data_IF_617341410638
#
_entry.id   IF_617341410638
#
_cell.length_a   1.000
_cell.length_b   1.000
_cell.length_c   1.000
_cell.angle_alpha   90.00
_cell.angle_beta   90.00
_cell.angle_gamma   90.00
#
_symmetry.space_group_name_H-M   'P 1'
#
loop_
_entity.id
_entity.type
_entity.pdbx_description
1 polymer ?
#
# COMPACT_ATOMS: atom_id res chain seq x y z
N UNK A 1 -43.15 -12.40 102.93
CA UNK A 1 -43.29 -11.90 101.63
C UNK A 1 -43.66 -12.82 100.70
N UNK A 2 -44.97 -13.06 99.95
CA UNK A 2 -45.23 -13.55 98.48
C UNK A 2 -45.81 -12.21 98.06
N UNK A 3 -44.94 -12.19 96.42
CA UNK A 3 -46.25 -12.90 95.26
C UNK A 3 -45.49 -14.13 94.71
N UNK A 4 -46.69 -14.88 94.16
CA UNK A 4 -46.78 -15.68 92.84
C UNK A 4 -46.67 -14.68 91.64
N UNK A 5 -46.02 -14.94 90.74
CA UNK A 5 -46.19 -14.26 89.62
C UNK A 5 -46.15 -15.46 87.87
N UNK A 6 -46.99 -15.12 87.54
CA UNK A 6 -47.98 -15.79 86.56
C UNK A 6 -46.74 -15.42 84.91
N UNK A 7 -46.54 -16.97 84.38
CA UNK A 7 -45.50 -16.57 83.25
C UNK A 7 -46.16 -16.82 82.13
N UNK A 8 -47.27 -16.76 81.55
CA UNK A 8 -47.46 -16.95 80.03
C UNK A 8 -46.18 -16.68 79.12
N UNK A 9 -46.46 -17.71 78.00
CA UNK A 9 -46.08 -17.86 76.88
C UNK A 9 -46.51 -18.70 76.17
N UNK A 10 -47.40 -18.20 74.95
CA UNK A 10 -48.38 -18.63 74.01
C UNK A 10 -47.53 -19.63 72.96
N UNK A 11 -47.28 -20.94 72.14
CA UNK A 11 -46.85 -21.61 71.33
C UNK A 11 -47.30 -20.93 69.97
N UNK A 12 -46.44 -19.99 69.65
CA UNK A 12 -46.08 -19.99 68.03
C UNK A 12 -46.39 -20.65 67.01
N UNK A 13 -47.29 -21.21 66.37
CA UNK A 13 -47.35 -21.58 64.81
C UNK A 13 -46.66 -20.77 63.84
N UNK A 14 -46.16 -21.45 62.87
CA UNK A 14 -45.18 -20.70 62.06
C UNK A 14 -44.24 -21.68 61.45
N UNK A 15 -45.13 -22.13 60.88
CA UNK A 15 -44.24 -23.72 59.24
C UNK A 15 -43.52 -22.38 58.60
N UNK A 16 -42.52 -22.17 58.15
CA UNK A 16 -41.61 -21.63 57.10
C UNK A 16 -41.88 -22.58 56.09
N UNK A 17 -42.54 -21.95 54.93
CA UNK A 17 -42.08 -22.28 53.42
C UNK A 17 -41.42 -21.47 52.94
N UNK A 18 -40.42 -22.15 52.87
CA UNK A 18 -39.08 -21.92 52.34
C UNK A 18 -39.25 -21.83 50.74
N UNK A 19 -39.43 -20.20 50.12
CA UNK A 19 -39.74 -19.99 48.89
C UNK A 19 -38.45 -20.03 48.06
N UNK A 20 -38.12 -21.19 47.78
CA UNK A 20 -37.12 -21.58 46.69
C UNK A 20 -36.74 -20.46 45.56
N UNK A 21 -35.83 -19.51 45.76
CA UNK A 21 -35.49 -19.03 44.73
C UNK A 21 -34.88 -19.76 43.69
N UNK A 22 -35.61 -19.60 42.58
CA UNK A 22 -35.14 -20.22 41.47
C UNK A 22 -33.87 -19.21 40.58
N UNK A 23 -32.87 -19.26 41.38
CA UNK A 23 -31.83 -18.98 40.84
C UNK A 23 -31.31 -19.21 39.35
N UNK A 24 -32.47 -19.13 38.36
CA UNK A 24 -32.07 -19.11 37.15
C UNK A 24 -30.46 -18.70 36.87
N UNK A 25 -29.47 -19.27 36.90
CA UNK A 25 -28.29 -18.93 36.36
C UNK A 25 -28.22 -18.55 34.93
N UNK A 26 -28.54 -17.79 34.43
CA UNK A 26 -27.91 -17.90 33.05
C UNK A 26 -26.31 -18.09 32.83
N UNK A 27 -25.92 -19.34 32.83
CA UNK A 27 -24.34 -19.95 32.72
C UNK A 27 -23.71 -18.46 31.71
N UNK A 28 -23.05 -17.73 32.59
CA UNK A 28 -22.09 -16.54 32.31
C UNK A 28 -21.60 -17.22 30.21
N UNK A 29 -22.15 -17.40 29.83
CA UNK A 29 -21.39 -18.23 28.68
C UNK A 29 -20.59 -17.06 27.87
N UNK A 30 -18.98 -17.77 27.47
CA UNK A 30 -18.04 -16.84 27.25
C UNK A 30 -18.39 -16.42 26.20
N UNK A 31 -18.38 -15.34 25.72
CA UNK A 31 -19.17 -15.11 24.32
C UNK A 31 -18.16 -14.71 23.49
N UNK A 32 -16.44 -15.47 23.82
CA UNK A 32 -15.94 -15.76 23.17
C UNK A 32 -15.78 -16.54 21.70
N UNK A 33 -16.61 -17.56 21.61
CA UNK A 33 -17.57 -18.04 20.10
C UNK A 33 -17.91 -17.30 18.96
N UNK A 34 -18.62 -15.66 19.95
CA UNK A 34 -19.27 -14.58 18.76
C UNK A 34 -17.78 -13.53 18.70
N UNK A 35 -16.87 -13.50 18.95
CA UNK A 35 -15.81 -12.41 19.20
C UNK A 35 -14.90 -13.67 18.14
N UNK A 36 -14.45 -14.97 18.09
CA UNK A 36 -14.09 -15.94 17.16
C UNK A 36 -14.62 -15.15 15.99
N UNK A 37 -16.17 -15.63 15.69
CA UNK A 37 -16.64 -15.18 14.56
C UNK A 37 -16.55 -13.68 13.82
N UNK A 38 -16.21 -12.81 14.68
CA UNK A 38 -16.11 -11.30 14.14
C UNK A 38 -14.57 -11.66 13.89
N UNK A 39 -13.67 -11.83 14.33
CA UNK A 39 -12.73 -11.71 13.47
C UNK A 39 -12.15 -12.61 12.19
N UNK A 40 -13.01 -13.78 12.09
CA UNK A 40 -12.78 -14.35 11.26
C UNK A 40 -13.49 -14.31 9.93
N UNK A 41 -14.19 -13.01 9.86
CA UNK A 41 -14.56 -12.57 8.87
C UNK A 41 -14.17 -11.19 8.72
N UNK A 42 -13.86 -10.51 9.56
CA UNK A 42 -12.98 -9.26 9.59
C UNK A 42 -11.45 -9.14 9.16
N UNK A 43 -11.09 -9.94 9.83
CA UNK A 43 -9.26 -10.32 9.46
C UNK A 43 -8.85 -10.59 8.00
N UNK A 44 -9.53 -11.32 7.13
CA UNK A 44 -9.20 -11.80 5.59
C UNK A 44 -9.50 -10.66 5.04
N UNK A 45 -10.89 -9.53 5.32
CA UNK A 45 -11.14 -8.28 4.58
C UNK A 45 -9.53 -7.39 4.83
N UNK A 46 -9.58 -7.12 6.01
CA UNK A 46 -8.56 -6.14 6.90
C UNK A 46 -7.28 -6.58 5.66
N UNK A 47 -6.90 -7.75 6.11
CA UNK A 47 -5.50 -8.19 5.15
C UNK A 47 -5.56 -7.92 3.67
N UNK A 48 -6.55 -8.29 3.10
CA UNK A 48 -6.68 -8.01 1.46
C UNK A 48 -6.50 -6.83 1.80
N UNK A 49 -7.26 -5.80 2.40
CA UNK A 49 -6.88 -4.54 1.84
C UNK A 49 -5.89 -3.50 2.30
N UNK A 50 -5.14 -4.29 3.35
CA UNK A 50 -3.62 -4.01 3.84
C UNK A 50 -2.51 -4.30 2.34
N UNK A 51 -2.65 -5.77 2.35
CA UNK A 51 -1.82 -6.11 1.18
C UNK A 51 -2.03 -5.16 -0.21
N UNK A 52 -3.37 -5.18 -1.07
CA UNK A 52 -3.91 -4.65 -1.92
C UNK A 52 -3.00 -3.14 -1.90
N UNK A 53 -3.03 -2.13 -0.68
CA UNK A 53 -2.54 -1.07 -0.11
C UNK A 53 -0.72 -1.16 -0.58
N UNK A 54 -0.30 -2.16 0.10
CA UNK A 54 1.15 -2.28 -0.17
C UNK A 54 1.42 -2.51 -1.99
N UNK A 55 0.60 -3.35 -2.46
CA UNK A 55 0.77 -3.27 -3.53
C UNK A 55 0.77 -2.21 -5.04
N UNK A 56 -0.25 -1.41 -4.20
CA UNK A 56 -0.76 -0.01 -5.08
C UNK A 56 -0.04 0.85 -4.78
N UNK A 57 0.93 0.97 -3.15
CA UNK A 57 2.40 2.04 -2.77
C UNK A 57 3.22 1.68 -3.98
N UNK A 58 3.26 0.23 -4.59
CA UNK A 58 4.49 -0.26 -5.17
C UNK A 58 4.31 0.42 -6.98
N UNK A 59 3.18 -0.29 -7.05
CA UNK A 59 2.91 1.04 -8.41
C UNK A 59 2.95 2.11 -8.65
N UNK A 60 2.81 3.06 -7.89
CA UNK A 60 2.67 4.14 -7.39
C UNK A 60 4.43 4.49 -7.33
N UNK A 61 5.10 4.27 -6.92
CA UNK A 61 6.42 4.42 -6.64
C UNK A 61 7.48 3.75 -7.57
N UNK A 62 7.17 2.82 -8.84
CA UNK A 62 7.41 2.81 -10.02
C UNK A 62 7.44 3.80 -10.97
N UNK A 63 5.81 4.34 -10.88
CA UNK A 63 5.26 4.82 -11.89
C UNK A 63 6.05 6.31 -11.72
N UNK A 64 5.94 7.00 -10.30
CA UNK A 64 6.77 8.55 -10.09
C UNK A 64 8.59 8.40 -10.34
N UNK A 65 8.82 7.12 -9.92
CA UNK A 65 10.39 6.95 -10.60
C UNK A 65 10.42 6.94 -11.52
N UNK A 66 9.77 6.25 -12.65
CA UNK A 66 9.73 6.60 -14.35
C UNK A 66 9.84 7.98 -15.03
N UNK A 67 8.67 8.52 -14.16
CA UNK A 67 8.48 10.09 -14.70
C UNK A 67 9.90 10.77 -14.33
N UNK A 68 9.96 10.81 -12.79
CA UNK A 68 11.06 11.60 -12.64
C UNK A 68 12.61 11.56 -13.27
N UNK A 69 12.80 10.01 -13.62
CA UNK A 69 14.03 9.80 -14.61
C UNK A 69 13.60 10.17 -15.53
N UNK A 70 12.42 10.22 -16.28
CA UNK A 70 12.27 10.56 -17.90
C UNK A 70 12.61 12.24 -17.83
N UNK A 71 12.17 12.87 -16.95
CA UNK A 71 12.05 14.62 -16.70
C UNK A 71 13.88 14.47 -16.47
N UNK A 72 14.69 14.59 -15.54
CA UNK A 72 15.72 14.12 -15.27
C UNK A 72 16.88 14.19 -16.85
N UNK A 73 16.22 12.63 -17.14
CA UNK A 73 16.98 12.78 -18.36
C UNK A 73 16.64 13.06 -18.85
N UNK A 74 15.90 13.78 -20.16
CA UNK A 74 15.43 14.80 -20.64
C UNK A 74 15.88 16.25 -20.01
N UNK A 75 16.38 16.24 -19.56
CA UNK A 75 16.59 17.55 -18.76
C UNK A 75 18.68 17.58 -18.85
N UNK A 76 18.63 16.25 -19.13
CA UNK A 76 20.03 15.64 -18.97
C UNK A 76 20.60 16.31 -20.67
N UNK A 77 20.14 16.08 -21.83
CA UNK A 77 19.98 15.95 -23.00
C UNK A 77 20.06 17.29 -23.93
N UNK A 78 18.68 18.53 -23.10
CA UNK A 78 18.55 19.63 -23.99
C UNK A 78 19.97 20.39 -22.77
N UNK A 79 20.67 20.46 -22.02
CA UNK A 79 21.91 20.95 -22.03
C UNK A 79 22.81 21.27 -23.09
N UNK A 80 23.33 22.38 -22.59
CA UNK A 80 24.63 22.15 -23.64
C UNK A 80 26.03 20.98 -23.65
N UNK A 81 26.06 21.05 -25.06
CA UNK A 81 26.69 19.19 -24.96
C UNK A 81 25.76 17.90 -24.92
N UNK A 82 24.47 18.55 -24.59
CA UNK A 82 23.60 17.00 -24.04
C UNK A 82 23.66 15.56 -25.27
N UNK A 83 23.52 14.83 -25.19
CA UNK A 83 23.52 13.90 -26.12
C UNK A 83 22.69 12.67 -25.91
N UNK A 84 22.80 11.64 -26.34
CA UNK A 84 21.47 10.70 -26.50
C UNK A 84 22.08 9.59 -25.31
N UNK A 85 23.39 9.47 -25.35
CA UNK A 85 24.19 8.49 -24.10
C UNK A 85 24.06 9.35 -22.90
N UNK A 86 24.36 10.44 -22.46
CA UNK A 86 23.93 11.37 -21.30
C UNK A 86 22.45 11.03 -21.12
N UNK A 87 21.92 11.01 -21.86
CA UNK A 87 19.93 11.06 -21.74
C UNK A 87 20.05 10.03 -20.65
N UNK A 88 20.60 8.68 -21.71
CA UNK A 88 20.43 6.96 -21.03
C UNK A 88 21.07 6.97 -19.83
N UNK A 89 22.36 7.09 -19.74
CA UNK A 89 23.49 7.22 -18.69
C UNK A 89 22.40 7.84 -17.27
N UNK A 90 22.06 8.91 -17.38
CA UNK A 90 21.42 9.72 -15.82
C UNK A 90 20.04 9.20 -16.02
N UNK A 91 19.32 8.63 -16.91
CA UNK A 91 18.52 7.12 -16.56
C UNK A 91 18.33 6.52 -15.91
N UNK A 92 19.37 5.54 -16.41
CA UNK A 92 19.72 4.66 -15.55
C UNK A 92 20.28 4.72 -14.57
N UNK A 93 21.06 5.93 -14.22
CA UNK A 93 21.46 6.19 -12.70
C UNK A 93 20.33 6.31 -11.69
N UNK A 94 19.28 7.42 -11.97
CA UNK A 94 18.05 6.84 -11.26
C UNK A 94 17.43 5.84 -11.25
N UNK A 95 17.28 5.17 -12.01
CA UNK A 95 16.45 4.07 -12.01
C UNK A 95 17.09 2.53 -11.03
N UNK A 96 18.85 2.81 -11.28
CA UNK A 96 19.56 1.86 -10.50
C UNK A 96 19.39 2.31 -9.09
N UNK A 97 19.74 3.30 -8.46
CA UNK A 97 19.35 4.30 -6.97
C UNK A 97 18.25 4.01 -6.57
N UNK A 98 17.13 3.70 -7.15
CA UNK A 98 15.77 3.15 -6.78
C UNK A 98 15.79 1.99 -6.83
N UNK A 99 16.87 1.08 -7.30
CA UNK A 99 16.80 -0.13 -7.09
C UNK A 99 15.43 -0.85 -8.09
N UNK A 100 15.25 -0.55 -9.19
CA UNK A 100 14.32 -0.93 -10.44
C UNK A 100 15.56 -1.51 -10.92
N UNK A 101 14.78 -2.58 -11.46
CA UNK A 101 14.61 -3.77 -13.12
C UNK A 101 14.49 -3.19 -13.73
N UNK A 102 15.47 -3.13 -15.09
CA UNK A 102 15.17 -2.68 -16.43
C UNK A 102 15.81 -3.72 -17.38
N UNK A 103 15.77 -4.27 -18.35
CA UNK A 103 16.41 -5.15 -19.37
C UNK A 103 16.71 -4.55 -20.72
N UNK A 104 18.09 -4.18 -20.96
CA UNK A 104 18.36 -3.83 -22.15
C UNK A 104 18.55 -2.19 -21.96
N UNK A 105 18.18 -1.06 -22.99
CA UNK A 105 17.86 -0.29 -22.97
C UNK A 105 16.41 0.63 -22.07
N UNK A 106 16.26 1.34 -21.56
CA UNK A 106 14.69 1.54 -21.06
C UNK A 106 14.17 2.74 -21.47
N UNK A 107 15.32 3.28 -22.48
CA UNK A 107 14.96 4.85 -23.10
C UNK A 107 14.50 4.55 -24.87
N UNK A 108 13.42 5.43 -25.13
CA UNK A 108 13.75 5.30 -26.58
C UNK A 108 13.38 6.67 -26.87
N UNK A 109 13.12 7.31 -28.24
CA UNK A 109 13.07 8.88 -28.47
C UNK A 109 12.20 8.66 -29.71
N UNK A 110 12.13 9.53 -29.60
CA UNK A 110 10.42 9.79 -30.35
C UNK A 110 10.51 11.12 -31.40
N UNK A 111 9.97 11.38 -32.67
CA UNK A 111 10.51 12.02 -33.81
C UNK A 111 12.21 12.23 -33.91
N UNK A 112 13.01 12.83 -32.64
CA UNK A 112 14.14 12.94 -33.07
C UNK A 112 14.94 12.92 -31.73
N UNK A 113 15.81 12.45 -32.07
CA UNK A 113 17.30 12.10 -31.07
C UNK A 113 18.14 13.82 -30.17
N UNK A 114 18.14 14.06 -29.03
CA UNK A 114 19.22 14.90 -28.85
C UNK A 114 20.69 15.46 -29.59
N UNK A 115 21.52 14.00 -30.29
CA UNK A 115 21.93 14.08 -30.85
C UNK A 115 22.10 14.54 -32.47
N UNK A 116 20.86 14.26 -33.06
CA UNK A 116 20.47 15.11 -34.11
C UNK A 116 19.27 16.21 -34.49
N UNK A 117 18.70 16.30 -33.27
CA UNK A 117 17.60 17.69 -33.31
C UNK A 117 18.37 18.84 -33.41
N UNK A 118 17.69 19.66 -34.21
CA UNK A 118 17.85 21.47 -34.24
C UNK A 118 17.66 21.99 -33.01
N UNK A 119 18.17 23.25 -32.90
CA UNK A 119 17.97 23.78 -31.78
C UNK A 119 16.44 24.68 -31.95
N UNK A 120 16.13 24.61 -30.74
CA UNK A 120 14.32 24.53 -30.74
C UNK A 120 13.38 23.37 -31.38
N UNK A 121 14.35 22.49 -31.38
CA UNK A 121 12.90 21.40 -31.78
C UNK A 121 12.73 20.27 -30.92
N UNK A 122 11.58 20.02 -31.07
CA UNK A 122 10.67 19.64 -29.79
C UNK A 122 11.24 17.67 -29.92
N UNK A 123 11.92 17.28 -28.94
CA UNK A 123 12.17 15.94 -28.54
C UNK A 123 11.82 15.06 -27.84
N UNK A 124 11.00 14.12 -27.89
CA UNK A 124 10.35 13.10 -27.10
C UNK A 124 11.18 12.02 -26.60
N UNK A 125 10.99 11.97 -25.29
CA UNK A 125 11.36 10.15 -24.44
C UNK A 125 10.25 9.73 -23.79
N UNK A 126 10.88 8.49 -24.16
CA UNK A 126 9.94 7.54 -23.42
C UNK A 126 10.93 6.75 -22.53
N UNK A 127 10.67 6.67 -21.26
CA UNK A 127 11.03 5.34 -20.29
C UNK A 127 10.00 4.76 -20.12
N UNK A 128 10.52 3.41 -20.35
CA UNK A 128 9.67 2.20 -19.69
C UNK A 128 10.75 0.79 -19.25
N UNK A 129 9.67 1.07 -18.45
CA UNK A 129 10.21 -0.34 -17.46
C UNK A 129 9.22 -1.96 -16.99
N UNK A 130 9.80 -2.54 -16.96
CA UNK A 130 8.64 -4.21 -16.86
C UNK A 130 8.32 -3.57 -15.62
N UNK A 131 6.99 -3.96 -15.38
CA UNK A 131 6.19 -3.98 -13.62
C UNK A 131 6.74 -5.43 -13.03
N UNK A 132 7.33 -6.90 -14.23
CA UNK A 132 7.87 -7.94 -13.88
C UNK A 132 8.99 -7.64 -12.93
N UNK A 133 9.60 -8.41 -11.77
CA UNK A 133 11.02 -8.10 -11.09
C UNK A 133 10.78 -6.66 -10.14
N UNK A 134 9.87 -5.82 -10.43
CA UNK A 134 9.54 -4.70 -9.11
C UNK A 134 8.58 -4.50 -8.72
N UNK A 135 7.55 -5.29 -9.06
CA UNK A 135 6.17 -5.53 -8.36
C UNK A 135 5.80 -6.70 -7.78
N UNK A 136 5.38 -6.71 -6.65
CA UNK A 136 4.94 -7.90 -5.50
C UNK A 136 3.83 -8.39 -5.94
N UNK A 137 3.32 -8.27 -6.70
CA UNK A 137 2.04 -9.00 -6.54
C UNK A 137 2.09 -10.22 -7.18
N UNK A 138 0.68 -10.74 -6.13
CA UNK A 138 0.27 -12.28 -6.07
C UNK A 138 0.13 -12.81 -7.53
N UNK A 139 0.38 -14.00 -7.63
CA UNK A 139 0.09 -15.40 -8.91
C UNK A 139 0.71 -14.30 -10.35
N UNK A 140 1.62 -13.14 -10.17
CA UNK A 140 2.30 -12.91 -11.55
C UNK A 140 1.32 -12.01 -12.14
N UNK A 141 0.50 -11.53 -11.83
CA UNK A 141 -0.58 -10.39 -12.21
C UNK A 141 -0.25 -9.62 -12.97
N UNK A 142 1.04 -8.76 -13.14
CA UNK A 142 1.27 -7.74 -13.40
C UNK A 142 2.62 -7.99 -14.08
N UNK A 143 2.74 -9.81 -14.75
CA UNK A 143 3.86 -9.78 -15.17
C UNK A 143 4.69 -8.94 -16.56
N UNK A 144 3.35 -8.97 -17.39
CA UNK A 144 3.50 -8.93 -18.84
C UNK A 144 3.36 -6.68 -19.02
N UNK A 145 2.82 -6.31 -17.82
CA UNK A 145 2.61 -4.50 -17.72
C UNK A 145 3.98 -4.10 -17.50
N UNK A 146 3.49 -2.95 -18.56
CA UNK A 146 5.03 -2.20 -18.70
C UNK A 146 4.43 -0.81 -18.30
N UNK A 147 5.77 -0.14 -17.64
CA UNK A 147 5.16 0.94 -16.86
C UNK A 147 5.92 1.96 -17.61
N UNK A 148 5.17 3.19 -18.67
CA UNK A 148 6.20 4.10 -19.32
C UNK A 148 5.76 5.74 -18.82
N UNK A 149 6.82 6.21 -18.87
CA UNK A 149 6.29 7.68 -18.92
C UNK A 149 7.00 8.34 -20.11
N UNK A 150 6.13 9.24 -20.98
CA UNK A 150 6.97 10.33 -22.09
C UNK A 150 7.25 11.60 -21.45
N UNK A 151 7.97 12.19 -22.21
CA UNK A 151 8.27 14.03 -22.20
C UNK A 151 8.68 14.11 -22.80
N UNK A 152 8.12 15.03 -23.43
CA UNK A 152 8.62 16.19 -24.53
C UNK A 152 9.28 17.29 -23.66
N UNK A 153 10.80 17.57 -24.28
CA UNK A 153 11.40 19.26 -24.02
C UNK A 153 11.90 19.18 -25.24
N UNK A 154 12.52 20.84 -25.28
CA UNK A 154 12.32 21.59 -26.60
C UNK A 154 14.38 21.85 -26.70
N UNK A 155 14.70 21.31 -27.15
CA UNK A 155 16.73 21.31 -27.61
C UNK A 155 16.58 22.84 -27.45
N UNK A 156 17.59 23.29 -25.87
CA UNK A 156 17.62 24.89 -26.06
C UNK A 156 18.82 25.16 -26.72
N UNK A 157 20.01 24.34 -27.13
CA UNK A 157 21.58 24.75 -27.56
C UNK A 157 21.51 23.56 -29.01
N UNK A 158 22.34 24.60 -29.89
CA UNK A 158 22.87 24.16 -31.19
C UNK A 158 23.83 22.74 -30.24
N UNK A 159 23.73 21.56 -31.30
CA UNK A 159 24.91 20.62 -30.99
C UNK A 159 25.92 21.34 -31.96
N UNK A 160 26.88 20.49 -30.70
CA UNK A 160 28.55 20.93 -30.82
C UNK A 160 29.05 19.80 -31.96
N UNK A 161 30.00 20.39 -33.01
CA UNK A 161 30.64 19.78 -34.04
C UNK A 161 31.68 18.93 -33.31
#
# INVERSE_FOLDING_TARGET
MNPVNHTSKRTRSGFTKAGSARSGGRLNQPRRGTATAEIAFCLPVLLTFTFATVDLCSIFFLKETVAIAAYEGARRGINRGGTDDAVRARVAEILDERGIQYEGNSVSFENSTFSSADTLEHVTIVVTVPAAGNLYAPAGLYNDLQISHRITMRKEFKNQE
#
